data_IF_350374971890
#
_entry.id   IF_350374971890
#
_cell.length_a   1.000
_cell.length_b   1.000
_cell.length_c   1.000
_cell.angle_alpha   90.00
_cell.angle_beta   90.00
_cell.angle_gamma   90.00
#
_symmetry.space_group_name_H-M   'P 1'
#
loop_
_entity.id
_entity.type
_entity.pdbx_description
1 polymer ?
#
# COMPACT_ATOMS: atom_id res chain seq x y z
N UNK A 1 9.77 -5.27 7.89
CA UNK A 1 9.09 -6.75 8.08
C UNK A 1 7.97 -6.79 7.35
N UNK A 2 7.80 -8.18 6.39
CA UNK A 2 7.05 -8.24 5.48
C UNK A 2 5.78 -9.16 6.04
N UNK A 3 4.38 -8.49 5.61
CA UNK A 3 3.35 -9.09 6.40
C UNK A 3 2.70 -9.71 4.72
N UNK A 4 2.27 -10.79 4.75
CA UNK A 4 0.99 -11.13 3.79
C UNK A 4 0.04 -12.02 4.33
N UNK A 5 -0.88 -10.97 3.76
CA UNK A 5 -2.37 -11.51 4.42
C UNK A 5 -3.37 -11.94 2.97
N UNK A 6 -4.21 -12.85 3.07
CA UNK A 6 -5.14 -13.07 1.81
C UNK A 6 -6.65 -12.57 2.47
N UNK A 7 -7.33 -11.60 1.64
CA UNK A 7 -8.18 -10.98 1.97
C UNK A 7 -9.54 -11.95 1.50
N UNK A 8 -10.52 -12.71 2.60
CA UNK A 8 -11.69 -13.48 1.57
C UNK A 8 -12.69 -12.52 1.29
N UNK A 9 -12.64 -11.34 1.25
CA UNK A 9 -13.65 -10.50 0.72
C UNK A 9 -13.19 -10.20 -0.60
N UNK A 10 -12.21 -10.12 -0.96
CA UNK A 10 -11.57 -9.14 -2.32
C UNK A 10 -11.03 -10.36 -2.90
N UNK A 11 -10.74 -11.76 -2.50
CA UNK A 11 -9.99 -12.61 -2.66
C UNK A 11 -8.65 -12.29 -3.05
N UNK A 12 -7.69 -11.36 -2.84
CA UNK A 12 -6.24 -11.41 -3.88
C UNK A 12 -5.46 -11.28 -2.28
N UNK A 13 -3.92 -11.46 -2.46
CA UNK A 13 -3.21 -10.85 -1.53
C UNK A 13 -2.40 -9.71 -1.38
N UNK A 14 -2.51 -9.05 -0.30
CA UNK A 14 -1.91 -7.88 -0.29
C UNK A 14 -0.32 -8.10 0.85
N UNK A 15 0.43 -7.30 0.16
CA UNK A 15 1.23 -7.52 0.34
C UNK A 15 2.28 -5.93 0.99
N UNK A 16 2.57 -6.20 2.72
CA UNK A 16 2.77 -5.09 3.39
C UNK A 16 4.26 -4.93 3.52
N UNK A 17 5.25 -3.59 3.63
CA UNK A 17 6.41 -3.68 3.92
C UNK A 17 6.36 -2.12 4.13
N UNK A 18 7.54 -1.82 5.48
CA UNK A 18 7.60 -0.71 6.27
C UNK A 18 8.86 -0.44 6.31
N UNK A 19 8.99 0.65 5.70
CA UNK A 19 10.28 1.73 5.66
C UNK A 19 10.88 2.40 6.64
N UNK A 20 11.58 2.33 7.08
CA UNK A 20 12.03 3.60 8.25
C UNK A 20 12.77 4.64 7.71
N UNK A 21 13.06 5.02 6.58
CA UNK A 21 13.52 5.77 6.17
C UNK A 21 12.66 6.16 4.89
N UNK A 22 13.54 6.86 3.86
CA UNK A 22 12.54 7.74 2.52
C UNK A 22 12.58 6.34 1.57
N UNK A 23 11.68 6.34 0.69
CA UNK A 23 11.51 5.40 -0.34
C UNK A 23 12.44 5.30 -1.50
N UNK A 24 13.31 4.16 -1.62
CA UNK A 24 14.15 4.44 -2.44
C UNK A 24 13.48 3.71 -4.30
N UNK A 25 14.33 3.64 -4.93
CA UNK A 25 13.67 2.96 -6.54
C UNK A 25 14.06 1.38 -6.32
N UNK A 26 15.14 0.98 -5.15
CA UNK A 26 15.10 -0.17 -5.07
C UNK A 26 14.00 -1.04 -4.21
N UNK A 27 13.25 -0.26 -3.27
CA UNK A 27 12.40 -0.54 -2.59
C UNK A 27 11.15 -0.66 -3.90
N UNK A 28 10.45 0.11 -4.38
CA UNK A 28 9.24 -0.17 -5.13
C UNK A 28 9.92 -1.29 -6.29
N UNK A 29 11.01 -1.42 -6.86
CA UNK A 29 11.21 -2.86 -7.94
C UNK A 29 11.27 -3.91 -6.83
N UNK A 30 11.69 -3.93 -5.83
CA UNK A 30 11.52 -5.10 -5.02
C UNK A 30 10.04 -5.48 -5.10
N UNK A 31 9.18 -4.48 -4.38
CA UNK A 31 7.77 -4.74 -4.40
C UNK A 31 7.59 -4.84 -5.64
N UNK A 32 7.71 -4.55 -6.75
CA UNK A 32 6.97 -5.01 -8.11
C UNK A 32 7.39 -6.25 -8.44
N UNK A 33 8.17 -6.85 -7.96
CA UNK A 33 9.34 -8.05 -8.40
C UNK A 33 8.03 -8.92 -6.93
N UNK A 34 7.59 -8.57 -6.21
CA UNK A 34 6.69 -9.46 -5.24
C UNK A 34 5.26 -9.91 -5.75
N UNK A 35 5.01 -8.38 -5.91
CA UNK A 35 3.55 -9.06 -6.52
C UNK A 35 3.55 -9.20 -7.95
N UNK A 36 4.41 -9.28 -8.63
CA UNK A 36 4.16 -10.00 -10.22
C UNK A 36 4.96 -11.83 -9.49
N UNK A 37 5.70 -11.80 -8.72
CA UNK A 37 5.51 -13.26 -7.99
C UNK A 37 4.28 -14.04 -7.99
N UNK A 38 3.72 -13.42 -6.59
CA UNK A 38 2.04 -13.85 -6.35
C UNK A 38 0.93 -13.69 -7.53
N UNK A 39 1.13 -13.41 -8.36
CA UNK A 39 0.19 -12.78 -9.45
C UNK A 39 0.87 -14.04 -10.35
N UNK A 40 1.57 -14.38 -10.56
CA UNK A 40 2.20 -15.94 -11.50
C UNK A 40 2.12 -16.78 -10.84
N UNK A 41 2.63 -17.17 -9.43
CA UNK A 41 2.62 -18.54 -8.97
C UNK A 41 1.94 -18.71 -7.82
N UNK A 42 1.25 -17.68 -7.56
CA UNK A 42 0.31 -18.03 -5.75
C UNK A 42 -1.00 -17.49 -6.38
N UNK A 43 -1.64 -16.70 -6.72
CA UNK A 43 -2.87 -16.60 -7.18
C UNK A 43 -3.39 -17.91 -7.77
N UNK A 44 -4.49 -17.81 -7.50
CA UNK A 44 -5.82 -18.91 -8.31
C UNK A 44 -6.82 -18.33 -9.08
N UNK A 45 -6.93 -19.25 -9.87
CA UNK A 45 -7.90 -18.71 -10.77
C UNK A 45 -9.19 -18.20 -10.27
N UNK A 46 -9.54 -16.72 -10.72
CA UNK A 46 -10.39 -16.11 -10.22
C UNK A 46 -10.48 -14.88 -9.04
N UNK A 47 -9.24 -14.77 -8.50
CA UNK A 47 -8.39 -14.22 -7.63
C UNK A 47 -8.27 -12.67 -8.14
N UNK A 48 -8.43 -11.66 -7.32
CA UNK A 48 -8.46 -10.33 -7.54
C UNK A 48 -6.58 -10.22 -7.64
N UNK A 49 -5.77 -8.81 -8.28
CA UNK A 49 -4.36 -9.02 -8.59
C UNK A 49 -4.16 -8.83 -7.37
N UNK A 50 -2.69 -9.16 -7.15
CA UNK A 50 -2.09 -8.86 -5.91
C UNK A 50 -2.03 -7.48 -5.29
N UNK A 51 -2.23 -6.75 -4.23
CA UNK A 51 -1.86 -5.58 -3.88
C UNK A 51 -0.70 -5.49 -3.35
N UNK A 52 0.50 -4.45 -3.60
CA UNK A 52 1.43 -3.82 -2.61
C UNK A 52 1.20 -2.87 -2.03
N UNK A 53 1.78 -2.74 -1.02
CA UNK A 53 1.63 -1.51 -0.12
C UNK A 53 3.14 -0.88 0.76
N UNK A 54 3.51 -0.01 0.59
CA UNK A 54 4.98 0.72 1.04
C UNK A 54 4.48 1.19 1.85
N UNK A 55 4.89 1.34 3.33
CA UNK A 55 4.85 2.55 4.11
C UNK A 55 6.50 2.83 4.13
N UNK A 56 6.05 4.45 4.17
CA UNK A 56 7.88 5.29 4.52
C UNK A 56 7.38 6.22 5.38
N UNK A 57 8.54 6.47 6.10
CA UNK A 57 8.49 7.88 6.48
C UNK A 57 8.54 9.03 5.53
N UNK A 58 8.72 9.46 4.64
CA UNK A 58 8.61 10.03 3.46
C UNK A 58 8.64 9.60 2.28
N UNK A 59 7.66 10.27 1.30
CA UNK A 59 7.46 9.00 -0.25
C UNK A 59 7.54 10.62 -1.10
N UNK A 60 8.43 10.14 -2.22
CA UNK A 60 8.42 11.03 -3.55
C UNK A 60 7.43 10.68 -4.53
N UNK A 61 6.50 11.45 -5.15
CA UNK A 61 5.37 10.84 -6.09
C UNK A 61 6.26 10.57 -7.16
N UNK A 62 7.10 11.70 -7.65
CA UNK A 62 8.17 11.53 -8.67
C UNK A 62 8.69 10.35 -8.84
N UNK A 63 9.51 9.86 -7.92
CA UNK A 63 10.19 8.33 -7.98
C UNK A 63 9.31 7.45 -7.85
N UNK A 64 8.16 6.90 -7.14
CA UNK A 64 7.32 6.01 -7.51
C UNK A 64 6.76 5.73 -9.09
N UNK A 65 6.04 6.89 -9.77
CA UNK A 65 5.72 7.02 -11.00
C UNK A 65 6.94 6.63 -12.01
N UNK A 66 7.96 7.13 -11.81
CA UNK A 66 9.23 6.88 -12.79
C UNK A 66 9.81 5.25 -12.53
N UNK A 67 9.33 4.54 -11.58
CA UNK A 67 9.86 3.52 -10.66
C UNK A 67 8.97 2.58 -11.45
N UNK A 68 7.76 2.77 -11.05
CA UNK A 68 6.33 1.62 -10.95
C UNK A 68 5.79 1.84 -12.57
N UNK A 69 5.40 0.78 -13.73
CA UNK A 69 4.68 0.92 -14.66
C UNK A 69 3.53 1.30 -14.46
N UNK A 70 2.44 2.34 -15.18
CA UNK A 70 1.29 2.54 -15.44
C UNK A 70 0.44 1.53 -14.49
N UNK A 71 0.31 0.33 -14.80
CA UNK A 71 -0.49 -0.54 -14.39
C UNK A 71 0.04 -1.60 -12.98
N UNK A 72 0.67 -0.43 -12.71
CA UNK A 72 1.52 -1.30 -11.17
C UNK A 72 0.22 -1.23 -9.83
N UNK A 73 0.17 -2.67 -9.15
CA UNK A 73 -1.04 -2.74 -8.28
C UNK A 73 -0.48 -1.75 -7.03
N UNK A 74 0.49 -0.94 -7.00
CA UNK A 74 1.63 -0.69 -5.65
C UNK A 74 1.12 0.70 -5.11
N UNK A 75 1.42 1.09 -3.81
CA UNK A 75 0.99 2.05 -3.08
C UNK A 75 1.86 2.29 -1.97
N UNK A 76 2.29 3.47 -2.67
CA UNK A 76 3.62 3.72 -1.61
C UNK A 76 2.99 5.23 -0.86
N UNK A 77 2.86 4.93 0.21
CA UNK A 77 2.18 6.61 1.51
C UNK A 77 3.19 6.46 2.69
N UNK A 78 3.17 7.89 3.00
CA UNK A 78 3.76 8.24 4.00
C UNK A 78 3.02 7.41 5.73
N UNK A 79 4.03 6.98 6.25
CA UNK A 79 3.43 6.93 7.44
C UNK A 79 4.00 7.85 8.43
N UNK A 80 2.86 8.22 9.33
CA UNK A 80 3.22 9.58 10.46
C UNK A 80 3.67 8.89 11.98
N UNK A 81 4.56 8.86 13.02
CA UNK A 81 5.19 7.88 13.58
C UNK A 81 3.75 9.03 14.67
N UNK A 82 3.47 9.92 14.65
CA UNK A 82 2.55 10.76 15.63
C UNK A 82 1.13 10.24 15.16
N UNK A 83 0.13 9.79 16.35
CA UNK A 83 -0.91 9.92 15.97
C UNK A 83 -1.33 11.50 16.30
N UNK A 84 -1.91 12.26 15.45
CA UNK A 84 -2.82 13.22 15.43
C UNK A 84 -3.59 13.43 16.86
N UNK A 85 -3.74 14.56 17.78
CA UNK A 85 -4.29 14.67 18.98
C UNK A 85 -5.89 13.87 19.05
N UNK A 86 -6.67 13.08 19.97
CA UNK A 86 -7.55 12.24 19.87
C UNK A 86 -8.85 13.21 19.16
N UNK A 87 -8.55 14.46 19.72
CA UNK A 87 -9.67 15.11 19.49
C UNK A 87 -9.70 15.54 17.62
N UNK A 88 -8.76 15.85 17.37
CA UNK A 88 -8.36 16.43 15.75
C UNK A 88 -8.56 14.14 15.23
N UNK A 89 -8.69 13.24 15.82
CA UNK A 89 -8.85 12.46 15.05
C UNK A 89 -10.07 11.75 15.22
N UNK A 90 -11.01 12.17 15.99
CA UNK A 90 -12.30 12.13 15.93
C UNK A 90 -13.03 12.96 15.03
N UNK A 91 -12.28 14.23 14.87
CA UNK A 91 -13.36 15.38 13.74
C UNK A 91 -13.03 14.83 12.09
N UNK A 92 -11.27 14.59 12.17
CA UNK A 92 -11.31 13.80 10.86
C UNK A 92 -11.88 12.03 10.78
N UNK A 93 -12.35 11.85 11.50
CA UNK A 93 -13.01 10.32 11.66
C UNK A 93 -14.55 10.89 11.21
N UNK A 94 -15.19 12.20 11.40
CA UNK A 94 -16.65 12.26 11.47
C UNK A 94 -16.66 12.77 10.29
N UNK A 95 -15.58 13.41 9.73
CA UNK A 95 -15.67 14.33 8.39
C UNK A 95 -15.34 13.53 7.10
N UNK A 96 -14.70 12.36 7.38
CA UNK A 96 -14.59 10.70 6.64
C UNK A 96 -15.95 10.29 6.62
N UNK A 97 -16.79 10.34 7.30
CA UNK A 97 -18.04 9.33 7.82
C UNK A 97 -18.92 10.00 6.53
N UNK A 98 -19.44 11.48 7.01
CA UNK A 98 -19.90 12.61 6.23
C UNK A 98 -19.57 12.46 4.82
N UNK A 99 -18.62 12.67 4.39
CA UNK A 99 -18.07 12.38 3.03
C UNK A 99 -18.58 11.27 1.90
N UNK A 100 -18.85 9.79 2.78
CA UNK A 100 -18.96 8.28 2.04
C UNK A 100 -20.61 8.07 2.12
N UNK A 101 -21.19 9.32 2.93
CA UNK A 101 -22.46 9.35 2.86
C UNK A 101 -23.32 10.34 2.20
N UNK A 102 -22.39 11.36 1.70
CA UNK A 102 -22.74 11.73 0.23
C UNK A 102 -22.74 11.86 -1.52
#
# INVERSE_FOLDING_TARGET
>A
MKLIEKNHGVRCYVLIDFKIDELAHQDLGQMQMYVNYYDRYEKIEGENPTIGILLCKQSDEALVDLTLPENANIYAKEYKLYLPDKKLLQKKLKEWLDEEQN
#
